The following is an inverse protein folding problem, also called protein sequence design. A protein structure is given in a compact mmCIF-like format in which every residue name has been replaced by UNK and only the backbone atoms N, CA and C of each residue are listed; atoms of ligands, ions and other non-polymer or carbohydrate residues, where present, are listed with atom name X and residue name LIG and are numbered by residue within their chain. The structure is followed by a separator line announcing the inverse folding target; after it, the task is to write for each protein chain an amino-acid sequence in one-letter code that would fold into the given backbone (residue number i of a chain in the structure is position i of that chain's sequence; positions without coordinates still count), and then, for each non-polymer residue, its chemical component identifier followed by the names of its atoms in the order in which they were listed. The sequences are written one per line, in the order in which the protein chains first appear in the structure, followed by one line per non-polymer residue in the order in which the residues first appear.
data_IF_677567059935
#
_entry.id   IF_677567059935
#
_cell.length_a   1.000
_cell.length_b   1.000
_cell.length_c   1.000
_cell.angle_alpha   90.00
_cell.angle_beta   90.00
_cell.angle_gamma   90.00
#
_symmetry.space_group_name_H-M   'P 1'
#
loop_
_entity.id
_entity.type
_entity.pdbx_description
1 polymer ?
#
# COMPACT_ATOMS: atom_id res chain seq x y z
N UNK A 1 12.41 19.80 12.00
CA UNK A 1 12.78 19.15 10.73
C UNK A 1 12.50 17.59 11.00
N UNK A 2 13.02 17.41 12.19
CA UNK A 2 13.20 15.79 12.84
C UNK A 2 11.80 14.84 12.72
N UNK A 3 11.18 15.76 13.79
CA UNK A 3 9.41 15.31 14.04
C UNK A 3 8.59 14.88 13.05
N UNK A 4 8.73 14.98 11.49
CA UNK A 4 8.30 14.91 10.27
C UNK A 4 8.98 13.74 9.56
N UNK A 5 9.85 13.67 9.69
CA UNK A 5 11.00 12.36 9.02
C UNK A 5 10.55 10.98 10.20
N UNK A 6 10.43 10.94 11.69
CA UNK A 6 10.00 10.12 12.34
C UNK A 6 8.39 9.70 11.87
N UNK A 7 7.68 10.78 11.36
CA UNK A 7 6.33 10.59 11.23
C UNK A 7 6.20 9.86 10.02
N UNK A 8 6.73 9.91 8.69
CA UNK A 8 6.90 9.26 7.67
C UNK A 8 7.43 7.84 7.70
N UNK A 9 8.51 7.76 8.55
CA UNK A 9 8.95 6.24 9.05
C UNK A 9 8.11 5.50 9.80
N UNK A 10 7.23 5.73 10.49
CA UNK A 10 5.91 5.44 11.64
C UNK A 10 4.95 4.66 10.45
N UNK A 11 4.39 5.83 9.13
CA UNK A 11 4.14 5.47 8.16
C UNK A 11 3.97 4.54 7.28
N UNK A 12 5.05 4.44 6.90
CA UNK A 12 5.65 3.54 5.90
C UNK A 12 6.15 1.78 7.00
N UNK A 13 6.15 1.92 8.28
CA UNK A 13 6.34 1.24 8.99
C UNK A 13 5.04 0.25 8.96
N UNK A 14 3.91 1.11 9.54
CA UNK A 14 2.70 0.29 9.39
C UNK A 14 2.16 0.10 8.16
N UNK A 15 2.06 0.27 7.06
CA UNK A 15 1.63 -0.04 5.51
C UNK A 15 2.74 -0.97 5.98
N UNK A 16 3.92 -1.52 6.03
CA UNK A 16 4.64 -2.88 5.68
C UNK A 16 3.99 -3.91 6.68
N UNK A 17 3.95 -3.41 7.45
CA UNK A 17 2.79 -4.74 8.83
C UNK A 17 1.71 -4.81 8.16
N UNK A 18 0.84 -3.77 7.71
CA UNK A 18 -0.48 -3.91 7.10
C UNK A 18 -0.91 -5.11 6.06
N UNK A 19 0.36 -4.81 5.50
CA UNK A 19 0.00 -5.65 4.52
C UNK A 19 0.81 -7.32 5.00
N UNK A 20 1.49 -7.73 5.43
CA UNK A 20 1.72 -8.77 6.39
C UNK A 20 0.30 -9.11 6.94
N UNK A 21 -0.17 -8.13 7.47
CA UNK A 21 -1.86 -8.30 8.23
C UNK A 21 -2.55 -9.19 6.93
N UNK A 22 -2.63 -8.57 6.12
CA UNK A 22 -3.57 -8.82 4.66
C UNK A 22 -3.42 -9.85 4.65
N UNK A 23 -2.22 -10.47 4.44
CA UNK A 23 -1.83 -11.78 3.65
C UNK A 23 -2.47 -12.97 4.74
N UNK A 24 -2.38 -12.77 6.38
CA UNK A 24 -2.70 -13.55 6.98
C UNK A 24 -4.54 -13.81 7.35
N UNK A 25 -5.11 -12.24 6.60
CA UNK A 25 -6.59 -12.18 6.70
C UNK A 25 -7.54 -12.41 5.61
N UNK A 26 -7.02 -13.69 4.95
CA UNK A 26 -7.42 -14.64 3.75
C UNK A 26 -9.01 -14.58 4.25
N UNK A 27 -9.65 -15.64 5.14
CA UNK A 27 -10.63 -15.67 5.80
C UNK A 27 -12.23 -15.13 5.20
N UNK A 28 -11.54 -13.30 5.74
CA UNK A 28 -12.56 -12.52 4.98
C UNK A 28 -11.90 -11.86 3.68
N UNK A 29 -11.90 -12.58 2.92
CA UNK A 29 -12.23 -11.55 1.66
C UNK A 29 -12.01 -10.38 1.78
N UNK A 30 -13.23 -9.66 1.91
CA UNK A 30 -14.12 -8.50 1.92
C UNK A 30 -13.57 -7.47 2.83
N UNK A 31 -12.72 -7.95 3.94
CA UNK A 31 -12.41 -7.07 4.97
C UNK A 31 -11.00 -7.41 3.80
N UNK A 32 -10.21 -8.29 3.54
CA UNK A 32 -9.19 -8.49 3.32
C UNK A 32 -9.04 -7.14 1.56
N UNK A 33 -9.92 -7.01 0.32
CA UNK A 33 -10.07 -6.09 -0.07
C UNK A 33 -10.41 -4.52 0.40
N UNK A 34 -11.04 -4.47 1.28
CA UNK A 34 -10.98 -3.38 1.96
C UNK A 34 -9.78 -2.27 2.49
N UNK A 35 -9.25 -3.31 3.15
CA UNK A 35 -7.44 -2.87 3.95
C UNK A 35 -7.08 -2.60 3.10
N UNK A 36 -7.14 -3.50 1.97
CA UNK A 36 -5.84 -3.34 0.38
C UNK A 36 -6.31 -2.39 0.01
N UNK A 37 -7.35 -1.57 -0.15
CA UNK A 37 -7.91 -0.17 -0.81
C UNK A 37 -7.20 0.75 0.28
N UNK A 38 -7.51 0.92 1.40
CA UNK A 38 -6.88 1.36 2.16
C UNK A 38 -5.52 1.62 2.61
N UNK A 39 -4.60 0.67 2.55
CA UNK A 39 -2.99 0.80 2.38
C UNK A 39 -2.84 1.48 1.13
N UNK A 40 -3.38 1.29 -0.09
CA UNK A 40 -3.18 1.96 -1.57
C UNK A 40 -3.12 3.01 -1.29
N UNK A 41 -4.65 3.73 -1.15
CA UNK A 41 -4.67 4.70 -0.37
C UNK A 41 -3.38 5.91 0.47
N UNK A 42 -3.48 5.04 1.48
CA UNK A 42 -2.41 5.62 2.42
C UNK A 42 -0.93 5.62 2.17
N UNK A 43 -0.63 5.03 1.04
CA UNK A 43 0.47 4.19 0.08
C UNK A 43 0.92 5.77 -0.56
N UNK A 44 -0.42 5.91 -1.25
CA UNK A 44 -0.01 7.33 -2.02
C UNK A 44 -0.15 8.70 -1.78
N UNK A 45 -0.80 8.86 -0.60
CA UNK A 45 -0.77 9.85 0.39
C UNK A 45 0.65 9.51 1.06
N UNK A 46 1.44 9.04 1.54
CA UNK A 46 2.91 8.62 2.07
C UNK A 46 3.49 9.12 0.82
N UNK A 47 3.47 9.08 -0.72
CA UNK A 47 4.34 9.59 -1.56
C UNK A 47 4.08 10.75 -1.98
N UNK A 48 3.00 11.40 -1.53
CA UNK A 48 2.54 12.54 -1.85
C UNK A 48 3.45 13.53 -1.08
N UNK A 49 3.17 13.15 0.07
CA UNK A 49 4.44 14.00 1.47
C UNK A 49 5.56 13.55 1.03
N UNK A 50 5.85 12.62 0.51
CA UNK A 50 7.32 12.66 -0.22
C UNK A 50 8.10 13.08 -0.96
N UNK A 51 7.37 13.47 -1.91
CA UNK A 51 7.51 14.12 -2.88
C UNK A 51 7.42 15.62 -3.00
N UNK A 52 6.63 16.42 -2.00
CA UNK A 52 6.62 17.62 -1.57
C UNK A 52 7.49 17.86 -0.90
N UNK A 53 8.40 17.44 -0.02
CA UNK A 53 8.88 17.22 0.51
C UNK A 53 10.82 17.17 -0.31
N UNK A 54 10.91 16.43 -1.46
CA UNK A 54 11.79 16.18 -2.21
C UNK A 54 12.25 17.26 -2.79
N UNK A 55 10.75 18.01 -3.86
CA UNK A 55 10.98 19.54 -4.46
C UNK A 55 10.81 20.46 -3.60
N UNK A 56 11.66 20.02 -1.82
CA UNK A 56 11.83 21.94 -1.20
C UNK A 56 13.54 21.58 -1.03
N UNK A 57 14.02 19.58 -1.17
CA UNK A 57 15.16 20.14 -1.25
C UNK A 57 16.08 20.16 -2.71
N UNK A 58 15.66 20.74 -3.51
CA UNK A 58 15.97 20.67 -5.28
C UNK A 58 17.89 20.32 -5.18
N UNK A 59 18.60 19.83 -4.25
CA UNK A 59 20.11 19.48 -4.59
C UNK A 59 20.51 18.67 -4.06
N UNK A 60 19.24 17.25 -4.02
CA UNK A 60 19.85 15.95 -3.60
C UNK A 60 19.39 14.98 -4.42
N UNK A 61 20.15 14.09 -4.62
CA UNK A 61 20.45 12.60 -6.05
C UNK A 61 18.70 12.37 -5.53
N UNK A 62 18.25 11.72 -6.95
CA UNK A 62 17.13 10.74 -7.06
C UNK A 62 18.22 9.47 -6.66
N UNK A 63 17.61 9.20 -5.63
CA UNK A 63 18.20 8.07 -4.50
C UNK A 63 17.17 6.81 -5.15
N UNK A 64 18.08 5.93 -5.40
CA UNK A 64 16.97 4.46 -5.60
C UNK A 64 15.86 4.21 -4.26
N UNK A 65 15.50 4.80 -3.42
CA UNK A 65 14.60 4.67 -2.23
C UNK A 65 13.40 5.84 -3.26
N UNK A 66 13.32 6.58 -4.14
CA UNK A 66 12.24 7.33 -5.07
C UNK A 66 11.58 6.21 -5.82
N UNK A 67 12.74 5.69 -6.28
CA UNK A 67 12.36 4.49 -7.56
C UNK A 67 11.10 3.40 -6.69
N UNK A 68 11.89 2.82 -5.60
CA UNK A 68 11.02 1.89 -4.32
C UNK A 68 9.46 2.30 -3.75
N UNK A 69 9.97 3.89 -3.54
CA UNK A 69 8.84 4.49 -3.35
C UNK A 69 7.24 4.74 -3.68
N UNK A 70 7.62 4.86 -5.58
CA UNK A 70 7.04 4.62 -6.45
C UNK A 70 6.05 3.17 -6.55
N UNK A 71 7.49 2.32 -6.59
CA UNK A 71 7.12 0.34 -6.87
C UNK A 71 6.00 -0.12 -5.60
N UNK A 72 5.71 0.58 -4.54
CA UNK A 72 5.16 0.21 -3.95
C UNK A 72 3.13 0.28 -3.75
N UNK A 73 3.04 1.35 -4.17
CA UNK A 73 1.76 1.53 -4.27
C UNK A 73 1.47 0.82 -5.75
N UNK A 74 2.41 0.40 -7.06
CA UNK A 74 1.95 -0.49 -7.95
C UNK A 74 1.49 -1.53 -7.76
N UNK A 75 2.59 -2.01 -6.72
CA UNK A 75 2.69 -3.83 -6.05
C UNK A 75 0.79 -3.90 -5.58
N UNK A 76 0.49 -2.55 -4.36
CA UNK A 76 -0.63 -2.86 -3.88
C UNK A 76 -2.21 -2.75 -4.31
N UNK A 77 -1.86 -1.67 -5.70
CA UNK A 77 -2.57 -1.94 -6.63
C UNK A 77 -3.03 -3.09 -7.67
N UNK A 78 -2.04 -4.35 -7.73
CA UNK A 78 -2.02 -5.41 -8.12
C UNK A 78 -2.50 -6.02 -7.52
N UNK A 79 -2.26 -6.25 -5.74
CA UNK A 79 -2.47 -7.05 -4.40
C UNK A 79 -4.47 -6.96 -5.15
N UNK A 80 -4.79 -5.41 -5.11
CA UNK A 80 -5.80 -5.40 -4.82
C UNK A 80 -6.73 -5.80 -6.30
N UNK A 81 -6.38 -6.08 -6.95
CA UNK A 81 -6.72 -6.41 -8.51
C UNK A 81 -7.20 -7.86 -7.87
N UNK A 82 -5.79 -8.55 -7.46
CA UNK A 82 -5.53 -9.83 -7.07
C UNK A 82 -7.03 -10.20 -6.00
N UNK A 83 -6.67 -9.69 -5.20
CA UNK A 83 -8.10 -10.16 -4.33
C UNK A 83 -9.48 -10.28 -4.59
N UNK A 84 -10.13 -8.63 -5.58
CA UNK A 84 -10.95 -8.62 -6.22
C UNK A 84 -11.44 -9.99 -7.53
N UNK A 85 -10.34 -10.92 -7.81
CA UNK A 85 -10.84 -11.79 -8.82
C UNK A 85 -10.83 -12.96 -8.06
N UNK A 86 -9.98 -13.15 -6.92
CA UNK A 86 -10.18 -14.23 -6.06
C UNK A 86 -11.84 -13.95 -5.05
N UNK A 87 -12.20 -12.98 -4.96
CA UNK A 87 -13.91 -12.82 -4.20
C UNK A 87 -14.46 -13.60 -5.51
N UNK A 88 -14.32 -13.23 -6.29
CA UNK A 88 -15.07 -13.28 -8.06
C UNK A 88 -15.04 -15.05 -7.79
N UNK A 89 -14.04 -15.53 -8.03
CA UNK A 89 -14.00 -16.67 -8.50
C UNK A 89 -14.84 -17.78 -7.28
N UNK A 90 -14.89 -17.43 -5.75
CA UNK A 90 -15.61 -17.51 -4.58
C UNK A 90 -17.03 -17.77 -4.91
N UNK A 91 -16.96 -16.18 -5.15
CA UNK A 91 -18.83 -16.26 -5.28
C UNK A 91 -19.71 -17.10 -6.60
N UNK A 92 -18.44 -17.20 -7.84
CA UNK A 92 -18.86 -17.93 -8.81
C UNK A 92 -19.29 -20.03 -8.27
N UNK A 93 -18.35 -19.85 -7.55
CA UNK A 93 -18.39 -21.87 -6.98
C UNK A 93 -19.43 -21.74 -6.38
N UNK A 94 -19.77 -21.23 -5.24
CA UNK A 94 -20.91 -20.68 -4.61
C UNK A 94 -22.06 -21.02 -5.18
N UNK A 95 -21.98 -20.15 -6.47
CA UNK A 95 -23.18 -20.38 -6.92
C UNK A 95 -23.53 -22.09 -7.75
N UNK A 96 -22.85 -22.22 -7.59
CA UNK A 96 -22.71 -24.47 -8.34
C UNK A 96 -22.67 -25.15 -7.48
N UNK A 97 -22.42 -24.74 -6.19
CA UNK A 97 -23.33 -25.59 -5.00
C UNK A 97 -24.44 -25.48 -4.70
#
# INVERSE_FOLDING_TARGET
MASFDILTLIITCVLGMGCFIIIFFYKNRRLQFRLSIALLILSILNLVIYFTRLGKFLNGDLSFAAIFALTIPIFLFLAARGIRKDEKLIKSLDRLR
#
